data_IF_024881873412
#
_entry.id   IF_024881873412
#
_cell.length_a   1.000
_cell.length_b   1.000
_cell.length_c   1.000
_cell.angle_alpha   90.00
_cell.angle_beta   90.00
_cell.angle_gamma   90.00
#
_symmetry.space_group_name_H-M   'P 1'
#
loop_
_entity.id
_entity.type
_entity.pdbx_description
1 polymer ?
#
# COMPACT_ATOMS: atom_id res chain seq x y z
N UNK A 1 -52.03 58.07 -35.88
CA UNK A 1 -51.16 58.93 -35.07
C UNK A 1 -50.45 58.08 -33.80
N UNK A 2 -48.90 57.92 -34.76
CA UNK A 2 -47.83 56.88 -33.69
C UNK A 2 -46.99 57.56 -33.15
N UNK A 3 -46.52 58.19 -31.92
CA UNK A 3 -45.54 58.97 -31.52
C UNK A 3 -44.07 57.62 -31.48
N UNK A 4 -43.18 57.68 -32.32
CA UNK A 4 -41.93 57.39 -32.09
C UNK A 4 -41.34 57.17 -31.34
N UNK A 5 -41.10 56.11 -30.05
CA UNK A 5 -39.96 56.11 -28.67
C UNK A 5 -38.44 56.20 -29.56
N UNK A 6 -38.04 57.31 -29.06
CA UNK A 6 -36.33 57.09 -29.58
C UNK A 6 -35.49 56.59 -28.44
N UNK A 7 -34.68 55.46 -29.02
CA UNK A 7 -34.32 55.17 -27.90
C UNK A 7 -32.67 55.35 -27.77
N UNK A 8 -32.15 56.02 -26.83
CA UNK A 8 -30.74 56.70 -27.10
C UNK A 8 -29.65 55.61 -26.81
N UNK A 9 -28.64 55.09 -27.11
CA UNK A 9 -27.86 54.43 -27.16
C UNK A 9 -26.86 54.53 -25.15
N UNK A 10 -26.92 52.97 -25.05
CA UNK A 10 -26.29 52.78 -24.28
C UNK A 10 -24.76 53.36 -24.07
N UNK A 11 -24.17 54.13 -23.20
CA UNK A 11 -22.60 54.64 -23.40
C UNK A 11 -22.13 52.77 -22.79
N UNK A 12 -20.90 53.09 -23.83
CA UNK A 12 -19.68 52.08 -23.17
C UNK A 12 -19.42 52.15 -22.07
N UNK A 13 -19.13 51.34 -20.67
CA UNK A 13 -18.33 51.64 -20.26
C UNK A 13 -16.98 51.00 -19.83
N UNK A 14 -15.93 51.39 -20.15
CA UNK A 14 -14.18 51.17 -20.18
C UNK A 14 -14.12 50.48 -18.27
N UNK A 15 -13.99 49.34 -18.41
CA UNK A 15 -13.51 49.09 -17.48
C UNK A 15 -12.31 49.49 -17.34
N UNK A 16 -11.86 49.65 -16.36
CA UNK A 16 -10.14 50.00 -16.07
C UNK A 16 -9.40 49.10 -16.11
N UNK A 17 -7.96 49.10 -16.64
CA UNK A 17 -6.73 47.98 -17.19
C UNK A 17 -6.25 47.30 -15.83
N UNK A 18 -6.52 47.86 -14.84
CA UNK A 18 -5.95 47.74 -13.50
C UNK A 18 -6.88 46.36 -12.60
N UNK A 19 -8.26 46.19 -13.24
CA UNK A 19 -9.25 44.87 -12.57
C UNK A 19 -9.00 43.77 -12.89
N UNK A 20 -8.70 44.13 -14.72
CA UNK A 20 -8.49 42.61 -15.47
C UNK A 20 -6.62 41.76 -15.27
N UNK A 21 -6.17 42.88 -14.83
CA UNK A 21 -4.54 42.11 -14.31
C UNK A 21 -4.77 41.76 -12.75
N UNK A 22 -5.64 42.48 -12.37
CA UNK A 22 -5.57 42.07 -10.61
C UNK A 22 -6.78 40.03 -10.94
N UNK A 23 -7.58 40.47 -11.78
CA UNK A 23 -8.48 39.02 -11.88
C UNK A 23 -7.04 38.30 -12.84
N UNK A 24 -6.44 38.50 -13.40
CA UNK A 24 -5.24 37.20 -13.94
C UNK A 24 -4.65 36.83 -13.49
N UNK A 25 -4.29 37.87 -12.71
CA UNK A 25 -3.15 37.18 -11.13
C UNK A 25 -3.46 36.35 -10.24
N UNK A 26 -4.74 36.64 -9.81
CA UNK A 26 -5.37 35.76 -8.84
C UNK A 26 -6.07 34.44 -9.65
N UNK A 27 -6.17 34.12 -10.66
CA UNK A 27 -6.35 33.47 -11.27
C UNK A 27 -5.15 32.48 -11.57
N UNK A 28 -3.81 32.94 -11.86
CA UNK A 28 -2.91 32.14 -12.16
C UNK A 28 -1.94 31.36 -10.57
N UNK A 29 -2.36 32.28 -9.73
CA UNK A 29 -2.42 31.97 -8.53
C UNK A 29 -3.36 30.73 -7.69
N UNK A 30 -4.65 30.62 -8.19
CA UNK A 30 -5.19 29.15 -7.66
C UNK A 30 -4.70 28.19 -8.90
N UNK A 31 -4.33 28.24 -9.71
CA UNK A 31 -4.05 27.03 -10.79
C UNK A 31 -2.30 26.32 -10.04
N UNK A 32 -2.06 26.83 -9.41
CA UNK A 32 -0.58 26.11 -8.94
C UNK A 32 -0.61 25.05 -8.00
N UNK A 33 -1.77 24.90 -7.55
CA UNK A 33 -2.45 23.94 -6.22
C UNK A 33 -3.09 22.97 -6.11
N UNK A 34 -3.22 22.24 -7.69
CA UNK A 34 -3.78 21.02 -8.16
C UNK A 34 -3.79 20.31 -8.98
N UNK A 35 -1.98 20.30 -9.34
CA UNK A 35 -0.95 19.57 -9.96
C UNK A 35 -0.07 18.70 -9.23
N UNK A 36 -0.72 18.17 -7.87
CA UNK A 36 0.44 18.19 -6.76
C UNK A 36 0.19 16.73 -5.90
N UNK A 37 -0.34 15.43 -6.87
CA UNK A 37 -0.73 14.58 -5.85
C UNK A 37 -0.71 13.23 -6.24
N UNK A 38 -0.06 12.93 -7.31
CA UNK A 38 0.18 11.84 -8.45
C UNK A 38 1.72 11.31 -7.58
N UNK A 39 2.25 10.94 -6.93
CA UNK A 39 3.69 10.63 -6.17
C UNK A 39 3.76 9.55 -4.99
N UNK A 40 4.65 8.60 -5.53
CA UNK A 40 5.04 7.64 -4.37
C UNK A 40 6.01 7.54 -3.51
N UNK A 41 6.74 8.76 -3.83
CA UNK A 41 8.45 8.99 -3.26
C UNK A 41 8.41 10.29 -2.86
N UNK A 42 8.47 10.23 -1.62
CA UNK A 42 8.85 11.31 -0.86
C UNK A 42 10.37 11.46 0.00
N UNK A 43 10.53 12.98 -0.57
CA UNK A 43 11.78 13.72 0.24
C UNK A 43 11.61 13.74 1.78
N UNK A 44 12.19 13.58 2.69
CA UNK A 44 11.91 14.22 4.00
C UNK A 44 13.39 14.96 4.51
N UNK A 45 13.18 16.10 5.28
CA UNK A 45 14.18 16.97 5.14
C UNK A 45 13.97 17.73 6.49
N UNK A 46 14.82 19.12 6.73
CA UNK A 46 14.58 19.66 8.06
C UNK A 46 14.68 18.87 9.20
N UNK A 47 14.91 19.58 10.38
CA UNK A 47 15.24 19.13 12.07
C UNK A 47 16.38 18.63 12.18
N UNK A 48 17.62 19.29 11.38
CA UNK A 48 19.01 19.32 11.67
C UNK A 48 19.55 18.33 10.89
N UNK A 49 18.54 17.64 9.62
CA UNK A 49 19.01 16.41 8.77
C UNK A 49 20.43 17.15 8.24
N UNK A 50 21.37 16.40 7.72
CA UNK A 50 22.46 17.10 7.37
C UNK A 50 22.41 16.99 5.88
N UNK A 51 21.54 15.63 5.16
CA UNK A 51 21.72 15.27 3.88
C UNK A 51 19.80 14.84 3.93
N UNK A 52 19.20 15.13 3.36
CA UNK A 52 17.78 14.14 3.27
C UNK A 52 17.67 12.59 2.98
N UNK A 53 16.73 12.44 3.49
CA UNK A 53 16.42 11.07 3.50
C UNK A 53 15.22 10.76 2.79
N UNK A 54 14.62 9.79 2.82
CA UNK A 54 13.06 9.41 1.27
C UNK A 54 12.27 8.28 1.99
N UNK A 55 11.42 8.29 1.50
CA UNK A 55 10.59 7.16 1.42
C UNK A 55 9.54 6.99 0.53
N UNK A 56 9.65 5.82 -0.29
CA UNK A 56 8.93 5.50 -1.14
C UNK A 56 7.39 4.59 -0.81
N UNK A 57 6.73 4.09 -1.51
CA UNK A 57 5.36 3.39 -1.17
C UNK A 57 5.43 2.76 -2.20
N UNK A 58 5.46 1.24 -1.74
CA UNK A 58 5.37 -0.22 -2.68
C UNK A 58 3.58 -0.72 -2.79
N UNK A 59 3.35 -1.59 -3.73
CA UNK A 59 2.48 -2.73 -3.90
C UNK A 59 3.28 -4.41 -3.56
N UNK A 60 3.11 -4.82 -3.44
CA UNK A 60 3.77 -6.22 -3.30
C UNK A 60 3.42 -7.23 -4.35
N UNK A 61 2.39 -7.22 -5.10
CA UNK A 61 2.10 -7.60 -6.41
C UNK A 61 2.59 -7.05 -7.51
N UNK A 62 3.19 -5.82 -7.19
CA UNK A 62 3.92 -5.15 -8.45
C UNK A 62 5.03 -5.59 -8.84
N UNK A 63 5.64 -5.80 -10.05
CA UNK A 63 6.97 -6.09 -10.57
C UNK A 63 7.82 -4.84 -10.31
N UNK A 64 9.19 -4.96 -9.56
CA UNK A 64 10.41 -4.73 -10.22
C UNK A 64 10.50 -3.67 -11.39
N UNK A 65 9.74 -4.29 -12.11
CA UNK A 65 10.20 -2.83 -13.89
C UNK A 65 9.25 -1.73 -13.78
N UNK A 66 8.59 -1.83 -12.22
CA UNK A 66 7.88 -0.45 -12.33
C UNK A 66 8.57 0.81 -11.87
N UNK A 67 9.86 0.05 -11.32
CA UNK A 67 10.88 0.64 -10.40
C UNK A 67 11.22 2.41 -11.05
N UNK A 68 12.07 2.27 -12.52
CA UNK A 68 12.23 3.61 -12.88
C UNK A 68 10.78 4.37 -13.70
N UNK A 69 9.68 3.97 -13.35
CA UNK A 69 8.67 5.12 -13.73
C UNK A 69 8.67 5.49 -12.15
N UNK A 70 8.73 5.56 -11.18
CA UNK A 70 8.66 6.64 -9.54
C UNK A 70 9.62 7.39 -10.16
N UNK A 71 9.26 8.69 -10.36
CA UNK A 71 10.50 9.96 -10.50
C UNK A 71 11.44 10.01 -9.08
N UNK A 72 12.41 10.20 -9.65
CA UNK A 72 13.12 10.45 -8.65
C UNK A 72 14.17 9.23 -7.65
N UNK A 73 13.58 8.48 -8.02
CA UNK A 73 14.02 7.58 -7.57
C UNK A 73 15.07 7.19 -7.59
N UNK A 74 15.76 6.74 -8.43
CA UNK A 74 17.17 6.68 -8.61
C UNK A 74 18.13 7.44 -7.95
N UNK A 75 17.88 9.00 -7.49
CA UNK A 75 18.30 9.98 -7.08
C UNK A 75 18.07 9.79 -5.32
N UNK A 76 16.79 8.69 -5.06
CA UNK A 76 16.84 8.88 -3.48
C UNK A 76 18.01 7.17 -3.67
N UNK A 77 17.83 6.44 -4.57
CA UNK A 77 18.77 5.42 -4.13
C UNK A 77 20.09 5.59 -4.57
N UNK A 78 20.52 6.74 -4.70
CA UNK A 78 22.24 6.78 -5.13
C UNK A 78 22.74 7.86 -4.14
N UNK A 79 21.54 8.74 -3.16
CA UNK A 79 21.83 9.93 -2.29
C UNK A 79 21.64 9.18 -0.96
N UNK A 80 20.83 8.10 -0.61
CA UNK A 80 21.34 7.54 0.78
C UNK A 80 21.84 6.50 1.13
N UNK A 81 22.46 6.18 2.45
CA UNK A 81 23.85 5.65 2.75
C UNK A 81 22.75 3.90 3.04
N UNK A 82 21.58 4.13 3.91
CA UNK A 82 20.79 2.87 4.22
C UNK A 82 19.09 2.48 3.18
N UNK A 83 18.89 1.30 3.23
CA UNK A 83 17.59 1.21 3.22
C UNK A 83 16.84 0.25 4.07
N UNK A 84 15.93 0.82 4.35
CA UNK A 84 14.89 0.59 5.77
C UNK A 84 13.47 0.14 4.97
N UNK A 85 13.46 -1.21 5.34
CA UNK A 85 12.20 -2.33 4.87
C UNK A 85 11.32 -1.99 6.08
N UNK A 86 9.97 -2.21 6.29
CA UNK A 86 9.18 -2.52 7.38
C UNK A 86 10.65 -3.68 7.83
N UNK A 87 10.41 -4.48 7.55
CA UNK A 87 11.66 -5.27 8.58
C UNK A 87 12.85 -5.61 7.82
N UNK A 88 13.37 -5.91 8.11
CA UNK A 88 14.83 -5.89 8.07
C UNK A 88 15.11 -7.04 7.22
N UNK A 89 15.53 -6.87 6.00
CA UNK A 89 15.63 -8.00 4.92
C UNK A 89 16.50 -8.96 4.87
N UNK A 90 17.62 -8.63 6.10
CA UNK A 90 18.26 -9.96 6.34
C UNK A 90 17.63 -11.01 7.36
N UNK A 91 16.74 -10.34 8.19
CA UNK A 91 15.56 -11.24 8.73
C UNK A 91 14.90 -12.07 7.97
N UNK A 92 14.02 -11.31 7.29
CA UNK A 92 13.13 -12.13 6.05
C UNK A 92 13.48 -12.82 5.28
N UNK A 93 14.55 -12.72 4.62
CA UNK A 93 15.09 -13.62 3.83
C UNK A 93 16.06 -15.26 5.15
N UNK A 94 16.45 -14.84 6.65
CA UNK A 94 16.65 -16.12 7.39
C UNK A 94 15.86 -17.21 7.04
N UNK A 95 16.41 -18.43 6.88
CA UNK A 95 15.80 -19.53 6.93
C UNK A 95 15.03 -20.05 8.61
N UNK A 96 15.61 -18.98 9.30
CA UNK A 96 14.64 -19.40 10.66
C UNK A 96 13.72 -18.75 10.57
N UNK A 97 13.37 -17.62 9.87
CA UNK A 97 12.16 -16.41 9.78
C UNK A 97 11.16 -17.01 9.01
N UNK A 98 11.88 -17.94 8.08
CA UNK A 98 10.75 -18.62 6.61
C UNK A 98 10.18 -19.79 7.66
N UNK A 99 10.87 -20.75 8.04
CA UNK A 99 10.34 -21.77 8.79
C UNK A 99 9.13 -21.08 9.83
N UNK A 100 9.68 -20.08 10.37
CA UNK A 100 8.34 -19.93 11.57
C UNK A 100 7.03 -19.35 10.87
N UNK A 101 7.47 -18.72 9.63
CA UNK A 101 5.98 -18.53 9.09
C UNK A 101 5.05 -18.85 8.57
N UNK A 102 6.49 -20.31 8.08
CA UNK A 102 5.50 -21.35 7.45
C UNK A 102 4.81 -22.21 8.58
N UNK A 103 5.70 -22.64 9.36
CA UNK A 103 4.83 -22.78 10.72
C UNK A 103 3.40 -22.44 11.70
N UNK A 104 3.48 -20.47 11.46
CA UNK A 104 2.76 -19.70 11.51
C UNK A 104 1.24 -20.03 11.08
N UNK A 105 1.51 -20.36 9.37
CA UNK A 105 0.52 -20.85 8.90
C UNK A 105 -0.17 -22.03 8.56
N UNK A 106 0.20 -23.36 9.67
CA UNK A 106 -0.18 -24.29 9.33
C UNK A 106 -1.21 -24.64 10.60
N UNK A 107 -2.06 -25.32 10.52
CA UNK A 107 -2.65 -26.09 11.36
C UNK A 107 -1.66 -27.31 11.92
N UNK A 108 -2.24 -27.33 13.36
CA UNK A 108 -1.78 -28.58 14.32
C UNK A 108 -1.85 -29.89 13.46
N UNK A 109 -0.97 -30.57 13.70
CA UNK A 109 -0.79 -32.11 13.18
C UNK A 109 -2.04 -32.46 13.21
N UNK A 110 -2.53 -33.34 12.36
CA UNK A 110 -4.06 -34.44 12.16
C UNK A 110 -4.92 -33.60 12.10
N UNK A 111 -4.99 -31.88 12.33
CA UNK A 111 -6.09 -30.61 11.91
C UNK A 111 -5.88 -30.46 10.28
N UNK A 112 -7.12 -30.07 9.81
CA UNK A 112 -7.19 -29.56 8.43
C UNK A 112 -8.44 -28.59 8.68
N UNK A 113 -8.21 -27.44 7.46
CA UNK A 113 -9.35 -26.95 7.26
C UNK A 113 -10.73 -27.12 7.55
N UNK A 114 -11.31 -28.45 6.74
CA UNK A 114 -12.63 -29.31 7.09
C UNK A 114 -13.04 -28.99 8.61
N UNK A 115 -11.83 -29.06 9.77
CA UNK A 115 -12.20 -29.47 10.66
C UNK A 115 -12.43 -27.94 11.59
N UNK A 116 -12.43 -27.45 10.75
CA UNK A 116 -13.09 -25.80 11.22
C UNK A 116 -13.96 -25.12 10.88
N UNK A 117 -14.67 -25.68 9.64
CA UNK A 117 -15.26 -24.74 8.71
C UNK A 117 -16.82 -25.90 8.14
N UNK A 118 -18.07 -25.09 8.42
CA UNK A 118 -19.50 -25.89 8.24
C UNK A 118 -19.45 -26.21 6.35
N UNK A 119 -20.10 -27.26 6.73
CA UNK A 119 -20.29 -27.87 4.77
C UNK A 119 -20.43 -26.19 4.00
N UNK A 120 -21.57 -25.46 4.57
CA UNK A 120 -21.45 -24.20 3.96
C UNK A 120 -20.85 -23.30 3.75
N UNK A 121 -19.73 -23.20 4.85
CA UNK A 121 -18.72 -21.82 4.58
C UNK A 121 -17.43 -22.79 3.74
N UNK A 122 -17.35 -24.17 3.59
CA UNK A 122 -16.62 -25.05 3.02
C UNK A 122 -16.90 -25.09 1.42
N UNK A 123 -18.04 -24.72 1.08
CA UNK A 123 -18.57 -24.48 -0.19
C UNK A 123 -18.31 -23.26 -0.93
N UNK A 124 -18.27 -21.67 -0.16
CA UNK A 124 -17.98 -20.91 -0.32
C UNK A 124 -16.03 -21.13 -0.91
N UNK A 125 -15.30 -21.61 0.07
CA UNK A 125 -13.84 -21.81 0.14
C UNK A 125 -13.72 -22.79 -1.16
N UNK A 126 -14.70 -23.78 -1.91
CA UNK A 126 -14.32 -24.50 -2.46
C UNK A 126 -14.22 -24.04 -4.05
N UNK A 127 -15.77 -22.72 -3.94
CA UNK A 127 -16.05 -22.09 -5.23
C UNK A 127 -14.60 -20.89 -5.27
N UNK A 128 -14.50 -20.29 -4.63
CA UNK A 128 -12.99 -19.43 -4.73
C UNK A 128 -11.95 -20.25 -5.23
N UNK A 129 -11.40 -21.59 -4.14
CA UNK A 129 -10.19 -22.50 -4.68
C UNK A 129 -10.54 -22.67 -6.35
N UNK A 130 -11.67 -23.06 -6.60
CA UNK A 130 -12.19 -23.20 -7.84
C UNK A 130 -11.39 -22.66 -8.79
N UNK A 131 -12.33 -21.47 -8.60
CA UNK A 131 -11.76 -20.26 -9.34
C UNK A 131 -10.68 -19.61 -9.86
N UNK A 132 -9.63 -20.05 -8.63
CA UNK A 132 -7.77 -19.58 -9.48
C UNK A 132 -7.04 -20.87 -9.46
N UNK A 133 -7.15 -22.09 -9.04
CA UNK A 133 -6.84 -23.22 -8.95
C UNK A 133 -7.25 -23.98 -10.25
N UNK A 134 -8.53 -24.14 -10.37
CA UNK A 134 -9.11 -25.21 -11.49
C UNK A 134 -9.12 -26.26 -10.69
N UNK A 135 -9.69 -26.38 -9.74
CA UNK A 135 -9.87 -27.38 -8.58
C UNK A 135 -10.07 -27.08 -7.07
N UNK A 136 -10.53 -27.99 -6.07
CA UNK A 136 -11.42 -27.69 -5.37
C UNK A 136 -10.44 -28.72 -3.62
N UNK A 137 -10.92 -28.64 -2.61
CA UNK A 137 -10.72 -29.65 -1.41
C UNK A 137 -10.93 -30.71 -1.82
N UNK A 138 -12.27 -31.08 -2.58
CA UNK A 138 -12.64 -32.43 -3.26
C UNK A 138 -11.41 -33.05 -3.75
N UNK A 139 -10.88 -32.47 -4.47
CA UNK A 139 -9.55 -33.18 -5.15
C UNK A 139 -8.32 -33.51 -4.31
N UNK A 140 -7.70 -34.30 -3.58
CA UNK A 140 -6.80 -35.07 -2.70
C UNK A 140 -5.47 -34.30 -3.01
N UNK A 141 -5.18 -33.86 -3.81
CA UNK A 141 -3.84 -33.04 -4.46
C UNK A 141 -4.02 -32.03 -3.56
N UNK A 142 -5.16 -31.11 -3.79
CA UNK A 142 -5.71 -29.57 -3.12
C UNK A 142 -5.33 -30.01 -1.44
N UNK A 143 -6.02 -30.70 -1.07
CA UNK A 143 -6.66 -30.88 -0.09
C UNK A 143 -5.30 -31.40 0.84
N UNK A 144 -3.96 -32.18 0.11
CA UNK A 144 -2.99 -32.51 0.27
C UNK A 144 -2.13 -31.65 0.81
N UNK A 145 -1.81 -30.24 -0.51
CA UNK A 145 -1.23 -29.12 -0.57
C UNK A 145 -1.33 -28.09 0.82
N UNK A 146 -3.00 -27.83 0.52
CA UNK A 146 -3.22 -26.61 0.81
C UNK A 146 -4.40 -27.05 2.40
N UNK A 147 -4.71 -28.69 2.74
CA UNK A 147 -5.88 -28.07 3.72
C UNK A 147 -5.09 -28.28 4.84
N UNK A 148 -3.81 -27.68 5.25
CA UNK A 148 -3.54 -27.99 6.66
C UNK A 148 -3.13 -26.17 6.73
N UNK A 149 -3.24 -25.72 5.98
CA UNK A 149 -3.34 -24.36 6.45
C UNK A 149 -4.11 -23.31 7.49
N UNK A 150 -3.60 -22.82 8.25
CA UNK A 150 -4.74 -21.86 8.53
C UNK A 150 -5.54 -21.04 7.74
N UNK A 151 -6.42 -20.31 8.17
CA UNK A 151 -7.79 -19.54 7.48
C UNK A 151 -6.96 -18.34 6.96
N UNK A 152 -6.13 -17.96 8.34
CA UNK A 152 -5.44 -16.73 7.67
C UNK A 152 -4.13 -17.23 6.59
N UNK A 153 -3.73 -18.20 7.12
CA UNK A 153 -2.72 -18.96 5.53
C UNK A 153 -3.20 -18.98 4.44
N UNK A 154 -4.48 -19.63 4.40
CA UNK A 154 -5.53 -19.93 3.19
C UNK A 154 -5.86 -18.72 2.78
N UNK A 155 -5.87 -17.23 3.25
CA UNK A 155 -6.46 -16.18 2.82
C UNK A 155 -5.04 -15.19 2.08
N UNK A 156 -4.14 -15.88 2.89
CA UNK A 156 -3.00 -15.51 2.24
C UNK A 156 -2.83 -15.81 0.03
N UNK A 157 -2.83 -17.11 0.87
CA UNK A 157 -2.69 -17.98 -0.20
C UNK A 157 -3.48 -18.02 -1.65
N UNK A 158 -5.09 -17.63 -1.39
CA UNK A 158 -5.81 -17.08 -2.11
C UNK A 158 -5.98 -15.90 -2.76
N UNK A 159 -5.30 -15.10 -1.91
CA UNK A 159 -5.32 -13.76 -2.69
C UNK A 159 -3.71 -13.51 -3.35
N UNK A 160 -2.67 -14.53 -3.25
CA UNK A 160 -1.07 -15.07 -3.98
C UNK A 160 -1.78 -15.43 -5.27
N UNK A 161 -2.75 -16.46 -4.84
CA UNK A 161 -3.20 -17.14 -6.83
C UNK A 161 -4.12 -16.03 -7.39
N UNK A 162 -5.16 -15.74 -6.98
CA UNK A 162 -5.44 -14.51 -7.29
C UNK A 162 -4.66 -13.29 -8.45
N UNK A 163 -3.94 -13.20 -7.41
CA UNK A 163 -2.65 -11.78 -8.10
C UNK A 163 -1.70 -12.60 -9.41
N UNK A 164 -1.34 -13.96 -9.42
CA UNK A 164 -1.17 -14.94 -10.19
C UNK A 164 -1.74 -15.20 -11.66
N UNK A 165 -3.06 -14.80 -11.40
CA UNK A 165 -4.00 -15.59 -12.30
C UNK A 165 -4.54 -14.49 -13.27
N UNK A 166 -4.83 -12.89 -12.51
CA UNK A 166 -4.86 -11.90 -13.07
C UNK A 166 -3.81 -10.88 -13.94
N UNK A 167 -2.70 -11.51 -13.22
CA UNK A 167 -1.23 -10.46 -13.47
C UNK A 167 -0.32 -11.19 -14.41
N UNK A 168 -0.61 -12.90 -14.60
CA UNK A 168 0.12 -13.58 -14.82
C UNK A 168 1.66 -12.83 -16.27
N UNK A 169 1.39 -11.80 -16.91
CA UNK A 169 2.20 -11.61 -17.68
C UNK A 169 3.22 -10.41 -16.67
N UNK A 170 2.84 -9.70 -15.78
CA UNK A 170 3.21 -8.62 -15.03
C UNK A 170 3.63 -9.09 -13.68
N UNK A 171 3.17 -10.03 -12.98
CA UNK A 171 3.64 -10.78 -11.44
C UNK A 171 4.50 -11.90 -12.02
N UNK A 172 5.43 -11.73 -11.21
CA UNK A 172 6.85 -12.59 -10.73
C UNK A 172 7.02 -12.40 -9.42
N UNK A 173 6.52 -13.91 -8.33
CA UNK A 173 6.54 -13.44 -7.23
C UNK A 173 8.36 -13.38 -7.20
N UNK A 174 9.65 -13.47 -7.87
CA UNK A 174 10.62 -13.53 -7.26
C UNK A 174 10.89 -12.09 -7.88
N UNK A 175 10.36 -11.13 -8.48
CA UNK A 175 11.11 -9.72 -9.06
C UNK A 175 9.98 -9.14 -8.20
N UNK A 176 9.32 -8.48 -7.14
CA UNK A 176 8.92 -7.81 -7.00
C UNK A 176 9.20 -6.74 -6.08
N UNK A 177 8.88 -5.77 -6.13
CA UNK A 177 9.41 -4.24 -5.82
C UNK A 177 9.84 -4.24 -4.76
N UNK A 178 9.80 -4.93 -3.64
CA UNK A 178 10.51 -4.92 -2.37
C UNK A 178 11.56 -5.82 -2.30
N UNK A 179 11.73 -6.42 -3.57
CA UNK A 179 12.98 -7.72 -3.46
C UNK A 179 13.87 -6.56 -3.98
N UNK A 180 13.30 -5.82 -4.84
CA UNK A 180 14.32 -5.11 -5.90
C UNK A 180 14.88 -3.78 -5.13
N UNK A 181 14.31 -3.58 -4.05
CA UNK A 181 15.22 -2.53 -3.11
C UNK A 181 16.53 -3.65 -2.06
N UNK A 182 16.11 -4.70 -1.56
CA UNK A 182 16.84 -5.91 -1.33
C UNK A 182 18.16 -5.40 -2.00
N UNK A 183 17.78 -6.46 -3.46
CA UNK A 183 19.15 -6.46 -4.17
C UNK A 183 20.10 -4.73 -4.19
N UNK A 184 19.27 -3.76 -4.55
CA UNK A 184 19.56 -2.42 -4.88
C UNK A 184 20.66 -1.97 -3.96
N UNK A 185 20.52 -2.44 -2.41
CA UNK A 185 20.93 -2.18 -1.34
C UNK A 185 22.43 -2.88 -1.06
N UNK A 186 22.18 -4.17 -1.38
CA UNK A 186 23.35 -5.06 -1.50
C UNK A 186 24.24 -4.93 -2.75
N UNK A 187 24.14 -4.39 -3.85
CA UNK A 187 24.92 -4.22 -4.84
C UNK A 187 25.50 -3.07 -4.60
N UNK A 188 24.86 -1.59 -3.76
CA UNK A 188 25.67 -0.92 -3.30
C UNK A 188 26.46 -0.66 -2.37
N UNK A 189 26.56 -1.61 -1.44
CA UNK A 189 27.38 -2.04 -0.17
C UNK A 189 26.29 -1.04 1.07
N UNK A 190 24.94 -1.34 1.01
CA UNK A 190 24.15 -0.41 1.85
C UNK A 190 23.94 -0.96 2.66
N UNK A 191 23.97 -0.36 4.35
CA UNK A 191 23.20 -0.86 5.17
C UNK A 191 22.07 -1.38 5.14
N UNK A 192 21.22 -2.00 5.50
CA UNK A 192 19.83 -2.69 5.86
C UNK A 192 19.62 -2.26 7.17
N UNK A 193 17.97 -1.70 7.45
CA UNK A 193 17.47 -2.00 9.16
C UNK A 193 16.20 -2.34 8.28
N UNK A 194 15.74 -2.22 9.86
CA UNK A 194 13.76 -2.93 10.08
C UNK A 194 13.06 -1.93 10.51
N UNK A 195 12.00 -1.16 10.37
CA UNK A 195 10.99 -0.15 11.42
C UNK A 195 10.15 -1.15 12.11
N UNK A 196 9.98 -2.53 11.93
CA UNK A 196 9.80 -3.24 12.84
C UNK A 196 10.00 -4.67 12.66
N UNK A 197 9.87 -5.54 13.83
CA UNK A 197 10.23 -7.02 13.24
C UNK A 197 9.61 -8.17 12.79
N UNK A 198 10.13 -9.12 11.96
CA UNK A 198 9.39 -9.87 11.59
C UNK A 198 8.42 -10.73 12.64
N UNK A 199 8.46 -10.93 13.91
CA UNK A 199 7.71 -11.35 14.56
C UNK A 199 6.78 -10.63 14.93
N UNK A 200 6.77 -9.50 14.88
CA UNK A 200 5.57 -8.25 15.22
C UNK A 200 4.69 -8.66 14.38
N UNK A 201 5.25 -8.46 13.05
CA UNK A 201 4.53 -8.40 11.44
C UNK A 201 3.70 -10.03 11.58
N UNK A 202 4.15 -11.11 11.49
CA UNK A 202 3.67 -12.57 11.70
C UNK A 202 2.43 -12.64 13.07
N UNK A 203 2.71 -11.74 14.20
CA UNK A 203 1.66 -11.70 14.78
C UNK A 203 0.41 -10.90 14.31
N UNK A 204 0.67 -9.44 13.46
CA UNK A 204 -0.21 -9.25 12.91
C UNK A 204 -1.21 -10.23 11.81
N UNK A 205 -0.27 -10.84 11.37
CA UNK A 205 -0.56 -11.27 9.95
C UNK A 205 -1.63 -12.51 10.26
N UNK A 206 -0.67 -13.52 11.27
CA UNK A 206 -1.07 -14.99 11.49
C UNK A 206 -1.65 -15.35 12.97
N UNK A 207 -1.52 -14.20 13.60
CA UNK A 207 -1.60 -14.03 15.52
C UNK A 207 -3.00 -13.67 16.19
N UNK A 208 -3.94 -13.80 14.89
CA UNK A 208 -5.49 -13.57 15.36
C UNK A 208 -6.27 -15.13 15.86
N UNK A 209 -7.15 -14.38 16.84
CA UNK A 209 -7.70 -15.54 17.46
C UNK A 209 -8.54 -16.45 16.02
N UNK A 210 -8.62 -17.85 15.85
CA UNK A 210 -8.89 -19.09 15.13
C UNK A 210 -10.56 -18.58 14.68
N UNK A 211 -11.54 -17.93 15.25
CA UNK A 211 -12.94 -17.49 14.98
C UNK A 211 -12.67 -16.90 14.49
N UNK A 212 -12.07 -15.50 14.64
CA UNK A 212 -11.63 -14.49 13.73
C UNK A 212 -11.32 -14.86 12.21
N UNK A 213 -10.07 -15.84 12.30
CA UNK A 213 -9.53 -16.29 10.76
C UNK A 213 -10.26 -16.82 10.31
N UNK A 214 -11.38 -17.65 10.59
CA UNK A 214 -12.42 -18.51 9.90
C UNK A 214 -13.23 -17.19 9.05
N UNK A 215 -13.54 -16.57 10.15
CA UNK A 215 -14.81 -15.49 9.94
C UNK A 215 -14.45 -14.92 8.06
N UNK A 216 -12.60 -14.25 8.29
CA UNK A 216 -12.18 -13.01 7.29
C UNK A 216 -12.37 -14.25 6.03
N UNK A 217 -11.64 -15.56 6.25
CA UNK A 217 -11.48 -16.22 4.91
C UNK A 217 -12.93 -16.47 4.51
N UNK A 218 -13.84 -16.65 5.17
CA UNK A 218 -14.75 -16.99 4.85
C UNK A 218 -15.64 -15.48 4.01
N UNK A 219 -15.76 -14.57 4.64
CA UNK A 219 -16.20 -13.58 3.77
C UNK A 219 -15.16 -13.08 3.02
N UNK A 220 -14.21 -13.25 2.69
CA UNK A 220 -13.06 -13.30 1.44
C UNK A 220 -13.82 -14.31 0.32
N UNK A 221 -14.04 -15.35 0.92
CA UNK A 221 -14.66 -16.26 -0.18
C UNK A 221 -16.11 -15.83 -0.63
N UNK A 222 -16.64 -15.70 0.11
CA UNK A 222 -17.91 -15.32 -0.44
C UNK A 222 -18.06 -13.93 -1.21
N UNK A 223 -16.85 -12.98 -0.95
CA UNK A 223 -17.09 -11.55 -1.82
C UNK A 223 -15.81 -12.07 -3.08
N UNK A 224 -15.22 -12.98 -3.48
CA UNK A 224 -14.40 -13.41 -3.89
C UNK A 224 -14.01 -12.35 -5.17
N UNK A 225 -15.53 -12.37 -5.67
CA UNK A 225 -15.19 -11.19 -6.97
C UNK A 225 -14.83 -9.92 -6.66
N UNK A 226 -15.03 -9.34 -5.58
CA UNK A 226 -15.43 -8.02 -5.08
C UNK A 226 -13.54 -7.92 -4.74
N UNK A 227 -13.00 -8.91 -3.60
CA UNK A 227 -12.00 -9.02 -3.86
C UNK A 227 -10.60 -8.80 -4.70
N UNK A 228 -11.56 -9.19 -5.67
CA UNK A 228 -10.35 -8.76 -7.08
C UNK A 228 -10.44 -7.96 -7.75
N UNK A 229 -11.84 -7.16 -7.95
CA UNK A 229 -11.71 -5.82 -8.45
C UNK A 229 -11.20 -4.81 -7.18
N UNK A 230 -11.09 -5.19 -5.89
CA UNK A 230 -10.72 -4.00 -5.06
C UNK A 230 -8.97 -4.10 -5.92
N UNK A 231 -8.63 -5.15 -5.62
CA UNK A 231 -7.00 -5.61 -5.77
C UNK A 231 -6.82 -4.84 -7.37
N UNK A 232 -7.58 -4.92 -8.31
CA UNK A 232 -7.56 -4.17 -9.54
C UNK A 232 -7.52 -2.82 -9.69
N UNK A 233 -8.27 -2.29 -8.87
CA UNK A 233 -8.12 -0.55 -8.57
C UNK A 233 -7.16 -0.38 -7.85
N UNK A 234 -6.64 -1.23 -6.94
CA UNK A 234 -5.42 -0.80 -6.08
C UNK A 234 -4.37 -0.75 -6.87
N UNK A 235 -4.11 -1.82 -7.73
CA UNK A 235 -2.66 -1.80 -8.62
C UNK A 235 -2.89 -1.01 -9.51
N UNK A 236 -4.20 -0.16 -9.91
CA UNK A 236 -3.89 0.81 -10.92
C UNK A 236 -3.99 2.61 -10.09
N UNK A 237 -4.38 2.33 -9.28
CA UNK A 237 -4.25 3.33 -8.53
C UNK A 237 -2.89 3.47 -7.91
N UNK A 238 -2.59 2.72 -8.31
CA UNK A 238 -0.37 2.56 -7.62
C UNK A 238 0.12 3.21 -9.03
N UNK A 239 -0.10 2.27 -10.22
CA UNK A 239 0.20 2.26 -11.26
C UNK A 239 0.20 3.81 -11.87
N UNK A 240 -0.84 4.43 -11.35
CA UNK A 240 -0.99 5.95 -11.82
C UNK A 240 0.09 6.76 -10.98
N UNK A 241 0.38 6.72 -9.45
CA UNK A 241 0.74 7.10 -8.72
C UNK A 241 -0.28 7.87 -7.67
N UNK A 242 -1.61 7.51 -7.78
CA UNK A 242 -2.40 8.09 -7.13
C UNK A 242 -2.55 7.88 -5.82
N UNK A 243 -1.96 8.43 -5.27
CA UNK A 243 -1.63 7.74 -3.40
C UNK A 243 -2.93 8.40 -2.44
N UNK A 244 -3.80 9.18 -2.93
CA UNK A 244 -5.21 9.41 -2.57
C UNK A 244 -6.13 8.24 -2.87
N UNK A 245 -6.18 8.04 -4.44
CA UNK A 245 -7.17 6.88 -4.97
C UNK A 245 -6.59 5.49 -4.25
N UNK A 246 -5.53 4.94 -3.51
CA UNK A 246 -5.16 3.89 -3.15
C UNK A 246 -5.60 4.03 -1.79
N UNK A 247 -5.17 4.46 -0.95
CA UNK A 247 -5.97 5.88 0.22
C UNK A 247 -7.65 5.09 0.27
N UNK A 248 -8.24 5.46 -0.48
CA UNK A 248 -9.85 5.54 -0.50
C UNK A 248 -10.29 4.00 -0.69
N UNK A 249 -9.28 3.00 -1.82
CA UNK A 249 -9.40 1.84 -1.74
C UNK A 249 -9.48 0.96 -0.86
N UNK A 250 -8.01 1.64 0.19
CA UNK A 250 -7.97 0.60 1.04
C UNK A 250 -8.92 1.21 2.02
N UNK A 251 -9.80 2.20 2.43
CA UNK A 251 -10.61 2.61 3.73
C UNK A 251 -11.76 2.06 3.42
N UNK A 252 -12.52 1.79 1.85
CA UNK A 252 -13.38 1.12 1.72
C UNK A 252 -13.25 -0.12 2.05
N UNK A 253 -12.18 -0.81 1.33
CA UNK A 253 -11.92 -2.01 2.16
C UNK A 253 -12.10 -2.56 3.31
N UNK A 254 -11.50 -2.04 4.40
CA UNK A 254 -12.05 -1.82 5.68
C UNK A 254 -13.47 -1.49 6.43
N UNK A 255 -14.11 -0.24 5.70
CA UNK A 255 -15.10 0.20 5.72
C UNK A 255 -16.25 -0.96 5.30
N UNK A 256 -15.64 -1.82 4.05
CA UNK A 256 -17.26 -2.53 3.36
C UNK A 256 -16.75 -3.84 3.12
N UNK A 257 -15.11 -4.23 3.49
CA UNK A 257 -14.59 -5.40 3.55
C UNK A 257 -14.95 -6.30 4.44
N UNK A 258 -14.17 -7.50 4.04
CA UNK A 258 -14.32 -8.62 5.43
C UNK A 258 -13.35 -8.13 6.36
N UNK A 259 -13.12 -7.24 7.12
CA UNK A 259 -12.62 -7.12 8.05
C UNK A 259 -13.15 -6.96 9.36
N UNK A 260 -12.71 -6.44 10.74
CA UNK A 260 -13.45 -5.70 11.80
C UNK A 260 -13.19 -4.67 11.37
N UNK A 261 -13.05 -3.72 10.43
CA UNK A 261 -13.34 -2.51 9.95
C UNK A 261 -12.37 -1.21 10.45
N UNK A 262 -12.94 0.16 11.36
CA UNK A 262 -11.60 0.40 12.09
C UNK A 262 -10.52 -0.16 13.14
N UNK A 263 -11.07 -1.39 13.55
CA UNK A 263 -10.41 -1.63 14.31
C UNK A 263 -8.80 -2.70 13.81
N UNK A 264 -9.07 -3.53 12.42
CA UNK A 264 -8.51 -3.71 12.15
C UNK A 264 -7.19 -2.74 11.16
N UNK A 265 -8.12 -1.47 10.70
CA UNK A 265 -7.07 -0.34 9.90
C UNK A 265 -6.29 0.12 11.36
N UNK A 266 -6.75 0.46 12.42
CA UNK A 266 -5.88 1.16 13.53
C UNK A 266 -5.08 -0.44 13.94
N UNK A 267 -5.12 -1.31 13.69
CA UNK A 267 -3.57 -2.25 14.30
C UNK A 267 -2.91 -2.84 12.76
N UNK A 268 -3.48 -2.19 11.73
CA UNK A 268 -2.28 -3.20 10.42
C UNK A 268 -1.85 -1.55 9.76
N UNK A 269 -2.60 -0.27 10.09
CA UNK A 269 -1.87 0.64 9.41
C UNK A 269 -1.53 1.89 10.61
N UNK A 270 -2.02 2.21 11.22
CA UNK A 270 -2.21 3.83 12.63
C UNK A 270 -1.01 3.19 13.39
N UNK A 271 -1.37 2.24 14.10
CA UNK A 271 -0.46 1.98 15.26
C UNK A 271 1.25 1.98 14.63
N UNK A 272 1.12 0.69 13.65
CA UNK A 272 2.33 0.40 12.87
C UNK A 272 2.97 1.89 12.78
N UNK A 273 2.25 2.86 11.75
CA UNK A 273 2.68 4.20 11.37
C UNK A 273 3.25 5.16 12.52
N UNK A 274 2.55 5.01 14.05
CA UNK A 274 3.07 5.69 15.08
C UNK A 274 4.34 4.97 15.59
N UNK A 275 4.53 3.57 15.69
CA UNK A 275 5.75 3.02 15.93
C UNK A 275 6.77 3.49 15.44
N UNK A 276 6.95 3.20 13.73
CA UNK A 276 7.64 3.81 12.87
C UNK A 276 8.36 5.71 12.94
N UNK A 277 6.92 6.30 12.95
CA UNK A 277 7.67 7.66 13.27
C UNK A 277 8.06 8.02 13.97
N UNK A 278 8.29 7.04 15.61
CA UNK A 278 8.87 7.44 16.81
C UNK A 278 10.07 6.82 16.29
N UNK A 279 10.54 5.94 15.46
CA UNK A 279 11.95 4.94 15.31
C UNK A 279 12.91 5.92 14.09
N UNK A 280 12.25 6.67 13.32
CA UNK A 280 12.41 7.19 12.06
C UNK A 280 13.75 8.15 12.66
N UNK A 281 13.37 9.62 13.04
CA UNK A 281 14.24 9.96 13.75
C UNK A 281 15.87 9.88 13.98
N UNK A 282 15.98 8.66 14.95
CA UNK A 282 16.74 8.05 15.32
C UNK A 282 17.93 7.60 13.86
N UNK A 283 16.70 6.70 12.94
CA UNK A 283 17.64 6.82 11.80
C UNK A 283 18.37 7.43 10.93
N UNK A 284 17.54 8.49 10.45
CA UNK A 284 17.78 9.35 9.53
C UNK A 284 18.69 10.29 10.73
N UNK A 285 18.49 10.72 11.56
CA UNK A 285 19.88 11.51 12.24
C UNK A 285 21.27 10.46 12.30
N UNK A 286 21.01 9.14 12.40
CA UNK A 286 22.56 8.24 12.28
C UNK A 286 23.16 8.40 10.47
N UNK A 287 22.15 8.25 9.66
CA UNK A 287 22.45 8.35 8.14
C UNK A 287 20.84 8.82 7.44
N UNK A 288 21.66 9.17 6.15
CA UNK A 288 20.53 9.58 5.22
C UNK A 288 19.85 7.85 4.38
N UNK A 289 18.76 8.10 4.99
CA UNK A 289 18.14 6.19 4.66
C UNK A 289 16.87 6.47 3.70
N UNK A 290 16.78 5.84 2.73
CA UNK A 290 15.73 5.41 1.88
C UNK A 290 14.44 4.17 3.02
N UNK A 291 13.60 4.79 3.63
CA UNK A 291 12.65 4.27 3.52
C UNK A 291 11.61 3.46 2.96
N UNK A 292 11.26 2.13 2.98
CA UNK A 292 10.52 1.63 1.46
C UNK A 292 9.21 0.60 2.80
N UNK A 293 8.10 0.96 2.51
CA UNK A 293 6.79 0.49 3.22
C UNK A 293 5.69 0.41 2.32
N UNK A 294 4.90 -0.16 2.28
CA UNK A 294 3.39 -0.35 2.13
C UNK A 294 3.09 0.77 1.49
N UNK A 295 2.43 1.50 0.14
CA UNK A 295 1.81 2.59 -0.37
C UNK A 295 0.85 3.18 0.69
N UNK A 296 -0.40 2.33 1.32
CA UNK A 296 -1.33 2.60 2.32
C UNK A 296 -0.75 2.96 3.47
N UNK A 297 0.53 2.89 3.92
CA UNK A 297 1.12 3.84 5.37
C UNK A 297 1.71 5.18 4.69
N UNK A 298 1.28 5.60 3.52
CA UNK A 298 1.64 6.87 3.18
C UNK A 298 0.54 7.35 2.74
N UNK A 299 -0.60 7.11 2.76
CA UNK A 299 -2.08 7.34 2.37
C UNK A 299 -2.66 8.19 3.52
N UNK A 300 -3.70 8.88 3.55
CA UNK A 300 -4.58 9.57 4.40
C UNK A 300 -3.63 10.41 5.74
N UNK A 301 -5.17 11.03 6.69
CA UNK A 301 -4.23 11.62 7.82
C UNK A 301 -3.32 11.10 8.66
N UNK A 302 -3.69 9.91 9.06
CA UNK A 302 -3.03 9.32 9.39
C UNK A 302 -2.39 8.33 9.15
N UNK A 303 -1.32 8.55 8.41
CA UNK A 303 -0.11 8.44 7.54
C UNK A 303 1.28 8.70 8.20
N UNK A 304 2.37 8.34 7.76
CA UNK A 304 4.04 8.20 8.13
C UNK A 304 3.88 9.87 7.60
N UNK A 305 3.77 10.16 6.56
CA UNK A 305 3.71 11.48 5.45
C UNK A 305 3.52 12.55 6.87
N UNK A 306 2.22 12.42 7.37
CA UNK A 306 1.61 13.30 8.33
C UNK A 306 1.83 13.61 9.60
N UNK A 307 2.44 12.48 9.69
CA UNK A 307 3.04 12.37 11.20
C UNK A 307 4.66 12.77 11.45
N UNK A 308 5.25 12.61 10.34
CA UNK A 308 6.49 13.82 10.18
C UNK A 308 6.45 14.79 9.64
N UNK A 309 5.11 15.65 9.18
CA UNK A 309 5.16 16.71 9.24
C UNK A 309 4.70 17.38 10.31
N UNK A 310 3.78 16.55 11.40
CA UNK A 310 3.85 16.94 12.91
C UNK A 310 4.45 17.17 13.82
N UNK A 311 5.75 16.18 13.35
CA UNK A 311 6.97 16.36 14.21
C UNK A 311 7.79 17.13 13.53
N UNK A 312 7.30 18.47 12.60
CA UNK A 312 8.46 19.20 12.19
C UNK A 312 9.28 18.98 11.21
N UNK A 313 9.05 17.79 10.18
CA UNK A 313 10.00 17.75 9.39
C UNK A 313 9.64 18.35 8.09
N UNK A 314 10.14 18.73 7.14
CA UNK A 314 9.32 19.24 5.73
C UNK A 314 9.44 18.33 4.94
N UNK A 315 8.20 17.36 4.51
CA UNK A 315 8.16 15.88 3.48
C UNK A 315 7.41 16.22 2.34
N UNK A 316 8.23 16.34 0.92
CA UNK A 316 7.70 17.14 -0.09
C UNK A 316 8.00 16.01 -1.06
N UNK A 317 6.49 16.17 -1.77
CA UNK A 317 6.44 14.99 -2.79
C UNK A 317 8.07 14.80 -3.72
N UNK A 318 8.30 14.32 -4.51
CA UNK A 318 9.59 14.23 -5.23
C UNK A 318 8.49 14.18 -6.97
N UNK A 319 9.18 15.43 -7.45
CA UNK A 319 8.19 16.01 -8.56
C UNK A 319 9.37 15.65 -10.10
N UNK A 320 8.80 15.91 -11.20
CA UNK A 320 9.73 16.13 -12.48
C UNK A 320 10.11 17.12 -12.62
#
# INVERSE_FOLDING_TARGET
MLKSVCMKPFASMKLPTLTVRILSTLCALTMVGLAAQAQLLYKISGKDLTRPSYIVGTVHVVSSSFFPQIVGIDEAVNTTDCVVGEIDFKEALSQDFLTRVSEAMMLPEGKTIRDLLTAEEMKSVNKALMSVTGADFDNPMVMAQMGRLTPAGLSNTLTLMLCMKHYADSFNPNDLIDLYFQKVARENNKATDGLETGEEQMRLLFGQPMEKQVRDLVCLCEHFDRAQQDLEDMIAAYKNQDLKRLGEVMDQQFLEGCSDGPQDRQQLVVDRNRRWVEKMPTIMSAQPSLFVVGAGHLAGDDSVLTMLRQQGYVVEAVER
#
